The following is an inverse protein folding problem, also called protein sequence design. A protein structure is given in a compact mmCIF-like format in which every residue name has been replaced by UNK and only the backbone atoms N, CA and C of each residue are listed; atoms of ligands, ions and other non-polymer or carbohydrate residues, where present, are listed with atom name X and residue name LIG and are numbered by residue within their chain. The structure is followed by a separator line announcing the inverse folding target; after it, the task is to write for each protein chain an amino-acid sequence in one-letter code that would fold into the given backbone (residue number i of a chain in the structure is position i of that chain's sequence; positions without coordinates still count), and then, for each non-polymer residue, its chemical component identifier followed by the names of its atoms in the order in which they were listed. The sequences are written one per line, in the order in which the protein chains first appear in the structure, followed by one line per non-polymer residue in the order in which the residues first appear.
data_IF_904195100025
#
_entry.id   IF_904195100025
#
_cell.length_a   1.000
_cell.length_b   1.000
_cell.length_c   1.000
_cell.angle_alpha   90.00
_cell.angle_beta   90.00
_cell.angle_gamma   90.00
#
_symmetry.space_group_name_H-M   'P 1'
#
loop_
_entity.id
_entity.type
_entity.pdbx_description
1 polymer ?
#
# COMPACT_ATOMS: atom_id res chain seq x y z
N UNK A 1 3.28 -24.72 63.49
CA UNK A 1 2.18 -25.15 62.74
C UNK A 1 2.02 -23.50 62.27
N UNK A 2 1.89 -23.39 61.04
CA UNK A 2 1.32 -22.06 60.41
C UNK A 2 1.31 -20.40 60.92
N UNK A 3 2.32 -19.77 60.75
CA UNK A 3 1.67 -18.37 60.58
C UNK A 3 1.28 -18.05 59.03
N UNK A 4 -0.11 -17.82 58.96
CA UNK A 4 -0.53 -16.53 58.30
C UNK A 4 0.04 -15.67 57.29
N UNK A 5 0.68 -15.59 56.46
CA UNK A 5 0.88 -13.88 55.93
C UNK A 5 0.01 -13.70 55.27
N UNK A 6 -0.82 -12.58 55.19
CA UNK A 6 -2.10 -11.59 54.58
C UNK A 6 -1.36 -11.23 53.26
N UNK A 7 -1.46 -11.79 52.06
CA UNK A 7 -0.96 -10.76 50.52
C UNK A 7 -1.87 -10.09 50.17
N UNK A 8 -2.37 -8.75 50.22
CA UNK A 8 -3.08 -8.01 49.60
C UNK A 8 -2.82 -7.95 48.53
N UNK A 9 -3.91 -8.00 47.29
CA UNK A 9 -3.68 -8.41 45.69
C UNK A 9 -4.01 -7.06 45.33
N UNK A 10 -2.41 -6.05 44.70
CA UNK A 10 -3.11 -4.91 43.81
C UNK A 10 -3.71 -5.63 42.70
N UNK A 11 -4.90 -4.95 42.72
CA UNK A 11 -5.39 -4.69 41.38
C UNK A 11 -4.81 -3.93 40.54
N UNK A 12 -4.23 -4.39 39.23
CA UNK A 12 -3.25 -3.43 38.24
C UNK A 12 -4.59 -3.40 37.13
N UNK A 13 -5.06 -1.79 37.47
CA UNK A 13 -6.25 -0.89 36.67
C UNK A 13 -5.17 -1.06 35.10
N UNK A 14 -5.63 -1.98 34.12
CA UNK A 14 -5.33 -1.19 32.68
C UNK A 14 -6.08 -0.58 32.20
N UNK A 15 -5.68 0.81 31.90
CA UNK A 15 -5.79 1.98 31.18
C UNK A 15 -6.13 1.12 30.24
N UNK A 16 -7.34 1.06 29.46
CA UNK A 16 -7.29 0.49 27.75
C UNK A 16 -7.41 2.08 27.11
N UNK A 17 -6.29 1.87 26.28
CA UNK A 17 -6.15 3.09 25.49
C UNK A 17 -6.75 3.46 24.43
N UNK A 18 -7.25 4.43 23.66
CA UNK A 18 -8.39 4.82 22.87
C UNK A 18 -8.01 4.28 21.32
N UNK A 19 -8.53 3.13 20.70
CA UNK A 19 -8.57 2.70 19.12
C UNK A 19 -8.62 4.18 18.44
N UNK A 20 -7.24 4.29 18.14
CA UNK A 20 -7.29 5.31 16.39
C UNK A 20 -8.24 5.00 15.87
N UNK A 21 -9.32 5.84 15.43
CA UNK A 21 -10.03 5.44 14.47
C UNK A 21 -9.35 5.62 12.87
N UNK A 22 -9.28 4.63 12.13
CA UNK A 22 -9.20 4.02 11.29
C UNK A 22 -9.71 4.92 10.27
N UNK A 23 -8.86 6.25 9.26
CA UNK A 23 -9.63 6.35 8.20
C UNK A 23 -9.75 5.58 7.18
N UNK A 24 -10.98 4.73 7.07
CA UNK A 24 -11.42 4.13 6.15
C UNK A 24 -12.08 4.91 5.10
N UNK A 25 -11.82 5.31 3.88
CA UNK A 25 -13.22 5.61 3.53
C UNK A 25 -14.01 4.82 3.34
N UNK A 26 -15.28 4.87 3.37
CA UNK A 26 -16.40 4.03 3.20
C UNK A 26 -16.37 3.54 1.78
N UNK A 27 -16.49 2.46 1.32
CA UNK A 27 -17.39 1.63 0.15
C UNK A 27 -18.32 2.21 0.09
N UNK A 28 -19.01 2.26 -0.98
CA UNK A 28 -20.12 2.25 -1.43
C UNK A 28 -20.95 1.28 -0.65
N UNK A 29 -22.59 1.41 -0.44
CA UNK A 29 -23.10 0.53 0.67
C UNK A 29 -23.28 -0.28 -0.07
N UNK A 30 -23.63 -1.14 0.22
CA UNK A 30 -23.60 -2.55 -0.66
C UNK A 30 -22.81 -3.63 -0.99
N UNK A 31 -21.28 -3.00 -0.78
CA UNK A 31 -20.22 -4.43 -1.51
C UNK A 31 -20.00 -5.51 -0.69
N UNK A 32 -19.63 -6.22 -0.92
CA UNK A 32 -19.22 -7.69 -0.12
C UNK A 32 -18.03 -7.70 0.18
N UNK A 33 -17.66 -8.03 1.54
CA UNK A 33 -16.27 -8.12 2.19
C UNK A 33 -15.14 -9.08 1.27
N UNK A 34 -16.17 -10.12 0.70
CA UNK A 34 -15.58 -11.31 -0.07
C UNK A 34 -15.85 -11.10 -1.50
N UNK A 35 -15.37 -10.78 -2.41
CA UNK A 35 -15.68 -10.71 -3.67
C UNK A 35 -15.50 -12.35 -4.53
N UNK A 36 -15.78 -13.21 -5.50
CA UNK A 36 -15.72 -14.23 -5.43
C UNK A 36 -14.14 -14.09 -6.70
N UNK A 37 -13.12 -15.30 -6.60
CA UNK A 37 -11.92 -15.17 -7.88
C UNK A 37 -12.63 -14.91 -9.20
N UNK A 38 -11.96 -14.04 -9.72
CA UNK A 38 -12.33 -13.70 -11.81
C UNK A 38 -12.18 -15.06 -12.09
N UNK A 39 -13.51 -15.29 -13.38
CA UNK A 39 -12.81 -16.38 -14.32
C UNK A 39 -11.60 -16.28 -14.97
N UNK A 40 -10.85 -18.22 -15.08
CA UNK A 40 -9.60 -18.45 -15.73
C UNK A 40 -9.33 -17.88 -17.13
N UNK A 41 -10.76 -17.36 -17.34
CA UNK A 41 -10.49 -16.90 -18.91
C UNK A 41 -10.07 -15.47 -18.77
N UNK A 42 -10.68 -14.24 -17.87
CA UNK A 42 -10.44 -13.05 -17.88
C UNK A 42 -8.75 -13.30 -17.23
N UNK A 43 -8.06 -13.66 -16.28
CA UNK A 43 -6.84 -14.21 -15.98
C UNK A 43 -6.01 -14.38 -17.40
N UNK A 44 -6.51 -15.46 -18.31
CA UNK A 44 -5.99 -15.83 -19.54
C UNK A 44 -6.05 -14.52 -20.19
N UNK A 45 -6.77 -13.76 -20.60
CA UNK A 45 -6.87 -12.83 -21.72
C UNK A 45 -6.10 -11.41 -21.35
N UNK A 46 -5.70 -11.13 -20.06
CA UNK A 46 -4.97 -10.00 -19.52
C UNK A 46 -3.44 -10.56 -19.29
N UNK A 47 -2.94 -11.84 -18.98
CA UNK A 47 -1.84 -12.56 -19.39
C UNK A 47 -1.32 -12.21 -20.57
N UNK A 48 -2.22 -12.60 -21.59
CA UNK A 48 -1.95 -12.90 -23.08
C UNK A 48 -1.74 -11.31 -23.55
N UNK A 49 -2.22 -10.05 -23.34
CA UNK A 49 -1.62 -8.99 -23.77
C UNK A 49 0.05 -8.54 -22.71
N UNK A 50 0.59 -8.87 -21.85
CA UNK A 50 1.76 -9.16 -21.23
C UNK A 50 2.78 -9.89 -22.17
N UNK A 51 2.62 -9.56 -23.47
CA UNK A 51 3.36 -10.43 -24.39
C UNK A 51 5.41 -10.00 -23.54
N UNK A 52 6.39 -10.84 -24.63
CA UNK A 52 7.26 -10.52 -24.05
C UNK A 52 7.95 -9.15 -24.25
N UNK A 53 8.62 -8.13 -23.31
CA UNK A 53 9.06 -6.84 -23.29
C UNK A 53 9.58 -6.08 -24.33
N UNK A 54 8.98 -6.10 -25.17
CA UNK A 54 9.13 -5.21 -26.59
C UNK A 54 8.45 -3.47 -26.11
N UNK A 55 9.16 -3.10 -24.79
CA UNK A 55 8.66 -1.97 -24.21
C UNK A 55 9.05 -1.23 -25.03
N UNK A 56 8.07 -0.33 -26.25
CA UNK A 56 8.45 1.23 -26.90
C UNK A 56 8.20 2.36 -26.05
N UNK A 57 9.28 2.94 -25.24
CA UNK A 57 9.43 4.36 -25.04
C UNK A 57 9.03 5.34 -25.42
N UNK A 58 8.38 5.80 -26.70
CA UNK A 58 8.24 6.74 -27.08
C UNK A 58 6.79 7.19 -26.70
N UNK A 59 6.49 8.53 -25.95
CA UNK A 59 5.44 8.65 -25.28
C UNK A 59 5.14 8.34 -24.00
N UNK A 60 6.51 7.77 -23.26
CA UNK A 60 6.43 7.31 -21.81
C UNK A 60 6.95 8.19 -20.96
N UNK A 61 5.49 8.70 -20.43
CA UNK A 61 6.13 10.25 -19.24
C UNK A 61 5.01 9.48 -18.06
N UNK A 62 5.56 10.84 -17.30
CA UNK A 62 5.49 10.35 -15.55
C UNK A 62 3.83 10.56 -15.29
N UNK A 63 3.13 10.86 -16.37
CA UNK A 63 1.69 11.40 -16.30
C UNK A 63 0.41 10.14 -16.70
N UNK A 64 1.46 8.85 -17.19
CA UNK A 64 0.48 7.48 -16.73
C UNK A 64 0.29 7.20 -15.50
N UNK A 65 1.14 7.57 -14.46
CA UNK A 65 0.59 7.31 -13.04
C UNK A 65 -0.74 8.34 -12.49
N UNK A 66 -0.48 9.24 -13.01
CA UNK A 66 -2.13 10.62 -12.83
C UNK A 66 -3.07 9.66 -13.27
N UNK A 67 -3.21 8.97 -14.69
CA UNK A 67 -4.27 8.30 -15.53
C UNK A 67 -4.70 6.99 -14.93
N UNK A 68 -3.28 5.97 -14.35
CA UNK A 68 -3.64 4.90 -13.84
C UNK A 68 -4.57 5.88 -12.21
N UNK A 69 -3.83 6.22 -11.61
CA UNK A 69 -4.77 6.75 -10.68
C UNK A 69 -6.16 7.20 -10.72
N UNK A 70 -6.37 8.12 -11.43
CA UNK A 70 -7.88 8.14 -11.83
C UNK A 70 -8.95 7.00 -12.56
N UNK A 71 -7.84 5.71 -12.89
CA UNK A 71 -8.84 5.13 -13.42
C UNK A 71 -9.07 4.03 -12.01
N UNK A 72 -8.20 4.08 -10.86
CA UNK A 72 -8.59 3.04 -9.79
C UNK A 72 -9.14 3.70 -8.74
N UNK A 73 -9.30 5.03 -9.00
CA UNK A 73 -10.26 5.89 -7.76
C UNK A 73 -11.55 5.67 -8.92
N UNK A 74 -11.92 5.99 -9.91
CA UNK A 74 -13.17 5.41 -10.97
C UNK A 74 -13.34 4.29 -10.45
N UNK A 75 -12.97 3.08 -10.38
CA UNK A 75 -13.39 1.81 -9.95
C UNK A 75 -13.01 1.42 -8.37
N UNK A 76 -12.91 2.44 -8.20
CA UNK A 76 -13.33 2.44 -6.84
C UNK A 76 -14.70 2.96 -6.28
N UNK A 77 -14.85 4.20 -6.61
CA UNK A 77 -16.41 4.54 -6.62
C UNK A 77 -17.34 3.99 -7.83
N UNK A 78 -17.11 2.97 -8.66
CA UNK A 78 -18.13 2.17 -9.09
C UNK A 78 -18.63 0.67 -8.33
N UNK A 79 -17.50 0.25 -7.90
CA UNK A 79 -17.77 -0.70 -6.82
C UNK A 79 -17.95 -2.04 -7.48
N UNK A 80 -18.00 -2.00 -8.63
CA UNK A 80 -17.56 -2.93 -9.52
C UNK A 80 -16.69 -4.27 -8.79
N UNK A 81 -16.70 -4.91 -7.73
CA UNK A 81 -15.72 -6.01 -6.95
C UNK A 81 -15.79 -7.21 -7.97
N UNK A 82 -16.55 -7.25 -8.94
CA UNK A 82 -16.65 -8.65 -9.92
C UNK A 82 -15.67 -8.87 -10.47
N UNK A 83 -15.71 -7.24 -11.33
CA UNK A 83 -14.19 -7.52 -13.22
C UNK A 83 -13.58 -6.82 -12.00
N UNK A 84 -13.44 -5.42 -11.61
CA UNK A 84 -12.27 -4.76 -11.12
C UNK A 84 -11.69 -5.47 -10.04
N UNK A 85 -9.95 -5.58 -10.51
CA UNK A 85 -8.95 -6.08 -9.17
C UNK A 85 -8.98 -5.06 -8.24
N UNK A 86 -9.10 -3.87 -8.59
CA UNK A 86 -8.35 -2.79 -7.37
C UNK A 86 -9.68 -2.72 -6.60
N UNK A 87 -11.01 -2.42 -6.62
CA UNK A 87 -12.33 -2.79 -6.37
C UNK A 87 -12.33 -3.63 -5.45
N UNK A 88 -11.83 -5.01 -5.80
CA UNK A 88 -11.83 -5.68 -5.08
C UNK A 88 -10.48 -6.06 -3.79
N UNK A 89 -9.49 -5.71 -4.33
CA UNK A 89 -8.40 -5.54 -3.03
C UNK A 89 -8.86 -4.46 -2.25
N UNK A 90 -9.85 -3.28 -2.76
CA UNK A 90 -9.78 -2.27 -1.74
C UNK A 90 -11.16 -2.68 -1.02
N UNK A 91 -12.52 -3.52 -1.36
CA UNK A 91 -12.98 -4.20 -0.42
C UNK A 91 -12.76 -5.37 0.61
N UNK A 92 -11.83 -5.53 0.65
CA UNK A 92 -10.67 -6.44 1.92
C UNK A 92 -9.90 -5.52 2.66
N UNK A 93 -9.93 -4.32 2.57
CA UNK A 93 -9.67 -3.24 3.53
C UNK A 93 -8.23 -3.24 3.17
N UNK A 94 -8.13 -2.11 4.30
CA UNK A 94 -6.65 -1.46 3.74
C UNK A 94 -5.35 -2.33 4.21
N UNK A 95 -5.43 -3.45 5.47
CA UNK A 95 -4.59 -4.08 5.71
C UNK A 95 -4.10 -4.87 4.24
N UNK A 96 -5.19 -5.47 3.30
CA UNK A 96 -4.87 -6.33 2.28
C UNK A 96 -4.18 -5.19 1.11
N UNK A 97 -4.78 -4.48 0.95
CA UNK A 97 -3.90 -3.13 0.11
C UNK A 97 -2.33 -2.97 0.62
N UNK A 98 -2.71 -2.84 1.98
CA UNK A 98 -0.83 -2.66 2.10
C UNK A 98 -0.31 -3.70 2.17
N UNK A 99 -0.95 -4.94 2.09
CA UNK A 99 0.17 -6.76 2.12
C UNK A 99 0.21 -6.20 0.73
N UNK A 100 -0.48 -6.51 -0.26
CA UNK A 100 -0.10 -6.66 -1.93
C UNK A 100 0.94 -5.43 -2.41
N UNK A 101 1.00 -4.19 -1.82
CA UNK A 101 2.28 -3.09 -1.69
C UNK A 101 3.77 -4.05 -1.09
N UNK A 102 3.26 -3.89 -0.34
CA UNK A 102 4.55 -5.25 0.67
C UNK A 102 4.95 -6.44 -0.35
N UNK A 103 4.38 -7.05 -1.32
CA UNK A 103 4.55 -8.28 -1.60
C UNK A 103 5.29 -7.80 -2.81
N UNK A 104 4.90 -6.65 -3.92
CA UNK A 104 5.95 -6.28 -5.50
C UNK A 104 6.78 -5.70 -4.55
N UNK A 105 6.88 -4.71 -3.21
CA UNK A 105 8.18 -4.35 -2.53
C UNK A 105 9.18 -5.61 -2.42
N UNK A 106 9.11 -6.68 -2.12
CA UNK A 106 9.53 -7.82 -1.53
C UNK A 106 10.37 -8.07 -2.94
N UNK A 107 9.53 -8.39 -4.15
CA UNK A 107 9.77 -9.50 -5.17
C UNK A 107 10.69 -7.92 -6.21
N UNK A 108 10.43 -6.83 -6.13
CA UNK A 108 11.23 -6.05 -6.97
C UNK A 108 12.71 -5.88 -6.21
N UNK A 109 12.95 -5.86 -5.22
CA UNK A 109 13.81 -6.00 -4.87
C UNK A 109 14.49 -6.94 -4.43
N UNK A 110 14.12 -8.37 -5.07
CA UNK A 110 14.74 -9.69 -5.30
C UNK A 110 15.35 -9.62 -6.54
N UNK A 111 14.26 -9.12 -7.44
CA UNK A 111 14.86 -9.17 -8.90
C UNK A 111 15.79 -7.92 -9.41
N UNK A 112 15.73 -7.13 -8.03
CA UNK A 112 17.05 -6.48 -8.51
C UNK A 112 18.05 -6.56 -7.86
N UNK A 113 18.43 -7.61 -6.86
CA UNK A 113 19.93 -7.78 -6.45
C UNK A 113 20.37 -9.31 -6.90
N UNK A 114 19.64 -9.84 -7.92
CA UNK A 114 19.91 -10.68 -8.73
C UNK A 114 20.35 -10.29 -9.79
N UNK A 115 19.92 -9.10 -10.75
CA UNK A 115 20.05 -8.77 -11.45
C UNK A 115 19.13 -8.54 -12.71
N UNK A 116 18.04 -9.48 -12.20
CA UNK A 116 17.13 -9.62 -13.37
C UNK A 116 16.29 -8.42 -13.81
N UNK A 117 17.04 -7.32 -14.72
CA UNK A 117 16.45 -6.19 -15.39
C UNK A 117 14.72 -6.33 -15.71
N UNK A 118 14.91 -7.27 -16.45
CA UNK A 118 13.21 -7.72 -16.94
C UNK A 118 12.48 -7.56 -16.38
N UNK A 119 12.83 -8.19 -15.17
CA UNK A 119 11.97 -8.50 -14.15
C UNK A 119 11.61 -7.34 -13.12
N UNK A 120 12.93 -7.18 -13.24
CA UNK A 120 13.00 -5.50 -12.15
C UNK A 120 12.28 -4.57 -12.70
N UNK A 121 11.58 -4.32 -14.50
CA UNK A 121 10.92 -3.38 -14.53
C UNK A 121 9.18 -3.87 -14.40
N UNK A 122 9.12 -5.07 -14.43
CA UNK A 122 7.39 -5.78 -14.08
C UNK A 122 7.39 -5.40 -12.56
N UNK A 123 8.43 -5.93 -11.54
CA UNK A 123 8.08 -5.51 -10.40
C UNK A 123 8.16 -4.36 -10.23
N UNK A 124 8.83 -2.75 -10.53
CA UNK A 124 8.81 -1.87 -10.48
C UNK A 124 7.41 -1.05 -11.17
N UNK A 125 6.85 -1.46 -12.04
CA UNK A 125 5.46 -1.03 -12.45
C UNK A 125 4.56 -1.52 -11.46
N UNK A 126 4.80 -2.84 -11.12
CA UNK A 126 3.44 -3.22 -10.21
C UNK A 126 3.35 -2.63 -8.84
N UNK A 127 4.60 -2.43 -7.88
CA UNK A 127 5.30 -1.90 -7.08
C UNK A 127 4.20 -0.24 -7.18
N UNK A 128 4.74 0.21 -8.54
CA UNK A 128 3.96 1.90 -8.83
C UNK A 128 2.45 2.10 -8.46
N UNK A 129 2.16 0.99 -9.02
CA UNK A 129 0.91 0.10 -9.38
C UNK A 129 -0.18 0.16 -8.16
N UNK A 130 0.62 -0.94 -7.16
CA UNK A 130 -0.24 -0.88 -5.95
C UNK A 130 0.19 0.50 -4.64
N UNK A 131 1.19 1.16 -5.24
CA UNK A 131 1.19 2.81 -4.19
C UNK A 131 0.08 3.18 -5.01
N UNK A 132 -0.09 3.43 -5.91
CA UNK A 132 -1.40 4.62 -6.31
C UNK A 132 -3.03 3.77 -5.47
N UNK A 133 -2.85 2.09 -5.53
CA UNK A 133 -4.05 1.61 -4.79
C UNK A 133 -4.14 2.03 -3.04
N UNK A 134 -2.84 2.14 -2.95
CA UNK A 134 -2.82 2.42 -1.15
C UNK A 134 -3.45 4.43 -1.52
N UNK A 135 -2.72 4.88 -1.81
CA UNK A 135 -3.60 6.22 -1.94
C UNK A 135 -4.88 6.14 -2.09
N UNK A 136 -5.69 5.75 -3.33
CA UNK A 136 -6.84 6.20 -3.85
C UNK A 136 -7.64 5.29 -2.18
N UNK A 137 -7.36 4.06 -1.20
CA UNK A 137 -7.76 3.97 -0.49
C UNK A 137 -7.76 4.38 0.90
N UNK A 138 -6.53 5.42 0.91
CA UNK A 138 -6.29 6.31 1.62
C UNK A 138 -6.84 7.92 1.90
N UNK A 139 -7.68 8.07 -0.11
CA UNK A 139 -8.16 9.30 -0.39
C UNK A 139 -7.08 10.24 -0.59
N UNK A 140 -5.74 9.84 -0.46
CA UNK A 140 -4.22 10.36 -1.12
C UNK A 140 -4.73 10.96 -2.74
N UNK A 141 -4.15 12.13 -2.98
CA UNK A 141 -4.23 12.55 -4.20
C UNK A 141 -2.81 12.33 -4.52
N UNK A 142 -2.33 12.08 -6.20
CA UNK A 142 -1.20 11.53 -6.74
C UNK A 142 -0.26 13.77 -6.37
N UNK A 143 -1.38 15.02 -6.73
CA UNK A 143 -0.61 15.96 -6.42
C UNK A 143 -0.11 16.71 -4.79
N UNK A 144 -0.28 15.74 -3.94
CA UNK A 144 0.15 15.88 -2.60
C UNK A 144 1.17 15.26 -2.38
N UNK A 145 1.28 13.93 -2.93
CA UNK A 145 2.62 13.47 -3.30
C UNK A 145 4.06 14.17 -4.21
N UNK A 146 3.22 14.50 -5.27
CA UNK A 146 4.47 15.68 -6.33
C UNK A 146 4.61 16.71 -5.53
N UNK A 147 4.03 17.40 -4.35
CA UNK A 147 4.71 18.91 -3.74
C UNK A 147 5.54 18.21 -2.77
N UNK A 148 4.93 17.20 -2.05
CA UNK A 148 6.43 16.53 -1.31
C UNK A 148 7.57 16.37 -1.89
N UNK A 149 7.32 15.74 -3.38
CA UNK A 149 8.88 15.15 -3.74
C UNK A 149 9.26 16.79 -4.15
N UNK A 150 8.41 17.69 -4.69
CA UNK A 150 9.01 18.46 -5.25
C UNK A 150 9.83 19.52 -3.99
N UNK A 151 9.05 19.69 -2.38
CA UNK A 151 9.76 20.50 -2.05
C UNK A 151 10.86 19.46 -1.27
N UNK A 152 11.47 18.23 -1.64
CA UNK A 152 12.57 17.72 -1.53
C UNK A 152 13.25 17.47 -2.41
N UNK A 153 13.18 17.70 -3.98
CA UNK A 153 13.38 17.75 -5.13
C UNK A 153 14.84 19.33 -4.84
N UNK A 154 16.07 19.11 -5.01
CA UNK A 154 17.30 19.83 -4.90
C UNK A 154 18.24 19.96 -3.74
N UNK A 155 17.23 19.17 -2.34
CA UNK A 155 17.72 18.82 -1.38
C UNK A 155 18.48 17.30 -1.27
N UNK A 156 19.90 17.41 -0.99
CA UNK A 156 20.50 16.05 -1.14
C UNK A 156 20.02 14.94 0.21
N UNK A 157 20.20 14.00 -0.29
CA UNK A 157 19.40 13.14 0.49
C UNK A 157 20.24 12.79 1.87
N UNK A 158 21.27 13.23 1.91
CA UNK A 158 21.94 13.89 3.17
C UNK A 158 21.70 14.98 3.92
N UNK A 159 21.08 16.22 3.70
CA UNK A 159 20.84 16.68 4.15
C UNK A 159 19.41 16.94 4.58
N UNK A 160 18.44 16.55 3.39
CA UNK A 160 17.12 15.84 3.99
C UNK A 160 17.11 14.86 5.24
N UNK A 161 17.64 13.62 5.29
CA UNK A 161 17.77 13.30 6.38
C UNK A 161 18.13 13.42 7.66
N UNK A 162 19.32 14.84 7.64
CA UNK A 162 19.77 15.53 8.78
C UNK A 162 18.41 16.15 9.57
N UNK A 163 18.08 16.68 8.55
CA UNK A 163 16.45 17.98 8.71
C UNK A 163 15.34 17.11 9.27
N UNK A 164 15.01 15.46 8.95
CA UNK A 164 13.96 14.60 9.33
C UNK A 164 13.82 14.98 11.41
N UNK A 165 12.80 15.81 11.58
CA UNK A 165 12.49 15.59 12.67
C UNK A 165 12.92 14.44 13.72
N UNK A 166 14.10 14.41 14.48
CA UNK A 166 14.24 13.14 15.23
C UNK A 166 13.76 12.83 15.99
N UNK A 167 12.16 12.07 15.98
CA UNK A 167 11.15 11.41 16.37
C UNK A 167 10.14 10.98 15.94
N UNK A 168 9.61 10.86 14.43
CA UNK A 168 8.12 10.57 14.01
C UNK A 168 8.77 9.23 14.20
N UNK A 169 9.70 8.25 13.96
CA UNK A 169 9.70 6.41 14.04
C UNK A 169 9.39 6.24 15.36
N UNK A 170 9.12 7.22 16.38
CA UNK A 170 8.63 6.93 17.81
C UNK A 170 6.97 6.54 17.70
N UNK A 171 6.41 7.06 16.84
CA UNK A 171 4.58 7.32 17.18
C UNK A 171 4.06 5.69 16.90
N UNK A 172 4.41 4.86 16.21
CA UNK A 172 4.16 3.62 15.41
C UNK A 172 5.12 2.96 16.25
N UNK A 173 4.62 1.76 17.32
CA UNK A 173 5.34 1.19 17.99
C UNK A 173 5.58 -0.18 16.71
N UNK A 174 6.06 -0.39 16.13
CA UNK A 174 6.60 -0.86 14.64
C UNK A 174 8.34 -1.13 15.23
N UNK A 175 8.71 -2.22 15.58
CA UNK A 175 9.98 -2.89 16.04
C UNK A 175 10.57 -3.42 14.31
N UNK A 176 10.88 -2.56 13.57
CA UNK A 176 11.57 -3.15 12.50
C UNK A 176 12.97 -1.45 12.35
N UNK A 177 14.17 -2.35 11.49
CA UNK A 177 15.54 -2.29 11.69
C UNK A 177 15.93 -1.05 11.16
N UNK A 178 17.33 -0.69 11.79
CA UNK A 178 18.48 0.89 11.43
C UNK A 178 18.54 0.77 9.67
#
# INVERSE_FOLDING_TARGET
MAKATDKAAKKKTTAKKPAKKRVTLPLPAGVPAKAKKPPKAVVLAESRHLGPLEVSVEGCDSGVLDRLWQTVESRRVAGDVEHSHSARLMARGTAKVAQKLGEEAVECVIEATLGHRKETILESADLLYHLLVVWVDAGIRPEEVWAELRRREGISGIVEKAARPKGIVRAAQTTKLP
#
